data_IF_708812004105
#
_entry.id   IF_708812004105
#
_cell.length_a   1.000
_cell.length_b   1.000
_cell.length_c   1.000
_cell.angle_alpha   90.00
_cell.angle_beta   90.00
_cell.angle_gamma   90.00
#
_symmetry.space_group_name_H-M   'P 1'
#
loop_
_entity.id
_entity.type
_entity.pdbx_description
1 polymer ?
#
# COMPACT_ATOMS: atom_id res chain seq x y z
N UNK A 1 9.45 -0.04 19.56
CA UNK A 1 9.66 -1.36 18.66
C UNK A 1 9.12 -1.77 17.68
N UNK A 2 7.63 -1.30 17.74
CA UNK A 2 6.83 -2.05 16.39
C UNK A 2 7.33 -0.99 14.84
N UNK A 3 7.77 0.39 14.57
CA UNK A 3 7.97 1.11 13.95
C UNK A 3 8.78 0.24 12.78
N UNK A 4 10.20 -0.18 13.63
CA UNK A 4 11.08 -1.07 12.81
C UNK A 4 10.75 -1.81 11.82
N UNK A 5 9.60 -2.71 12.53
CA UNK A 5 9.49 -4.27 11.47
C UNK A 5 8.37 -3.66 10.54
N UNK A 6 7.25 -2.65 10.71
CA UNK A 6 6.68 -1.82 9.99
C UNK A 6 7.87 -1.36 8.39
N UNK A 7 8.69 -0.71 9.14
CA UNK A 7 9.44 0.06 8.37
C UNK A 7 10.48 -1.22 7.25
N UNK A 8 10.35 -2.15 8.02
CA UNK A 8 11.73 -3.11 7.29
C UNK A 8 10.62 -3.77 6.14
N UNK A 9 9.28 -3.92 6.93
CA UNK A 9 8.55 -4.64 5.45
C UNK A 9 8.60 -4.36 4.83
N UNK A 10 8.12 -2.53 4.98
CA UNK A 10 7.51 -1.81 3.28
C UNK A 10 8.70 -1.83 2.78
N UNK A 11 10.13 -1.14 3.29
CA UNK A 11 11.13 -1.17 2.65
C UNK A 11 11.86 -2.47 1.52
N UNK A 12 11.73 -3.47 2.69
CA UNK A 12 12.39 -4.88 1.97
C UNK A 12 10.86 -5.00 0.59
N UNK A 13 9.61 -4.70 1.14
CA UNK A 13 8.71 -5.05 0.04
C UNK A 13 8.68 -4.65 -0.95
N UNK A 14 8.92 -2.55 -1.20
CA UNK A 14 9.38 -2.01 -2.09
C UNK A 14 10.13 -2.80 -2.85
N UNK A 15 11.48 -3.16 -2.47
CA UNK A 15 12.72 -3.40 -3.07
C UNK A 15 12.47 -4.80 -3.66
N UNK A 16 11.65 -5.61 -3.21
CA UNK A 16 11.52 -6.72 -4.37
C UNK A 16 10.20 -6.12 -5.11
N UNK A 17 9.36 -5.44 -5.33
CA UNK A 17 8.50 -4.71 -6.58
C UNK A 17 9.71 -4.61 -7.24
N UNK A 18 10.31 -3.37 -6.81
CA UNK A 18 10.98 -2.54 -7.92
C UNK A 18 12.13 -3.61 -8.50
N UNK A 19 12.73 -4.69 -7.72
CA UNK A 19 13.34 -5.51 -8.93
C UNK A 19 12.71 -6.48 -9.35
N UNK A 20 11.36 -6.26 -9.43
CA UNK A 20 10.94 -7.42 -10.40
C UNK A 20 10.20 -6.22 -11.21
N UNK A 21 9.79 -5.02 -11.17
CA UNK A 21 9.67 -4.44 -12.50
C UNK A 21 11.29 -3.85 -13.37
N UNK A 22 12.33 -4.28 -12.45
CA UNK A 22 13.30 -3.92 -13.41
C UNK A 22 13.86 -4.98 -14.46
N UNK A 23 13.66 -6.10 -13.97
CA UNK A 23 13.77 -7.77 -14.16
C UNK A 23 12.89 -7.81 -15.58
N UNK A 24 11.87 -6.93 -15.99
CA UNK A 24 10.72 -6.90 -16.70
C UNK A 24 11.01 -5.89 -17.94
N UNK A 25 12.38 -5.29 -17.68
CA UNK A 25 13.01 -4.71 -18.82
C UNK A 25 12.19 -3.21 -18.75
N UNK A 26 11.44 -2.64 -17.49
CA UNK A 26 10.85 -1.55 -17.40
C UNK A 26 12.22 -0.44 -17.19
N UNK A 27 12.37 0.68 -17.98
CA UNK A 27 13.50 1.97 -17.91
C UNK A 27 13.33 2.49 -17.24
N UNK A 28 13.28 2.14 -15.20
CA UNK A 28 13.12 2.88 -14.00
C UNK A 28 14.28 2.89 -13.21
N UNK A 29 14.71 3.97 -12.64
CA UNK A 29 15.59 4.01 -11.46
C UNK A 29 14.91 3.21 -10.88
N UNK A 30 15.86 2.35 -9.63
CA UNK A 30 15.64 1.44 -8.35
C UNK A 30 14.72 2.30 -7.57
N UNK A 31 15.37 3.36 -7.18
CA UNK A 31 15.42 4.42 -6.32
C UNK A 31 13.82 5.46 -6.15
N UNK A 32 13.70 5.64 -7.63
CA UNK A 32 12.36 6.63 -8.05
C UNK A 32 11.64 5.72 -7.88
N UNK A 33 11.71 4.06 -8.17
CA UNK A 33 10.75 3.86 -8.34
C UNK A 33 9.95 3.42 -6.73
N UNK A 34 11.37 3.10 -5.87
CA UNK A 34 10.83 3.31 -4.11
C UNK A 34 10.27 4.44 -3.65
N UNK A 35 10.74 5.24 -4.13
CA UNK A 35 10.29 6.65 -3.30
C UNK A 35 8.87 6.96 -4.01
N UNK A 36 8.47 6.70 -5.30
CA UNK A 36 7.19 6.88 -5.86
C UNK A 36 6.09 5.84 -5.13
N UNK A 37 6.39 3.99 -5.07
CA UNK A 37 5.64 3.49 -4.12
C UNK A 37 5.27 3.93 -2.72
N UNK A 38 6.45 4.37 -2.23
CA UNK A 38 6.38 4.91 -1.23
C UNK A 38 5.10 6.15 -0.91
N UNK A 39 5.36 7.20 -1.89
CA UNK A 39 4.42 8.35 -2.26
C UNK A 39 2.92 8.00 -1.88
N UNK A 40 2.86 6.67 -3.02
CA UNK A 40 1.45 6.26 -3.39
C UNK A 40 0.53 5.51 -1.63
N UNK A 41 1.58 5.15 -0.51
CA UNK A 41 1.18 4.97 0.59
C UNK A 41 -0.22 5.76 0.72
N UNK A 42 0.17 7.01 1.13
CA UNK A 42 -0.05 8.08 2.08
C UNK A 42 -1.70 8.23 1.82
N UNK A 43 -2.37 7.99 1.01
CA UNK A 43 -3.89 8.01 1.62
C UNK A 43 -3.93 6.51 2.38
N UNK A 44 -3.21 5.91 2.35
CA UNK A 44 -3.34 3.98 3.12
C UNK A 44 -3.10 4.71 4.71
N UNK A 45 -2.00 5.72 4.74
CA UNK A 45 -1.22 6.00 5.96
C UNK A 45 -3.01 6.82 6.45
N UNK A 46 -3.46 8.06 6.10
CA UNK A 46 -4.97 8.73 6.08
C UNK A 46 -5.94 7.55 6.58
N UNK A 47 -6.34 6.65 6.00
CA UNK A 47 -7.24 5.31 6.57
C UNK A 47 -7.04 5.29 7.86
N UNK A 48 -5.75 5.21 8.04
CA UNK A 48 -4.82 4.35 9.40
C UNK A 48 -5.25 5.55 10.55
N UNK A 49 -4.95 6.79 9.84
CA UNK A 49 -5.57 7.90 10.77
C UNK A 49 -6.73 8.16 11.49
N UNK A 50 -7.57 8.02 10.28
CA UNK A 50 -8.79 7.87 10.40
C UNK A 50 -9.46 6.97 11.78
N UNK A 51 -9.10 5.57 11.34
CA UNK A 51 -8.84 4.54 11.70
C UNK A 51 -8.44 4.66 13.36
N UNK A 52 -7.55 5.44 13.98
CA UNK A 52 -7.11 5.94 15.53
C UNK A 52 -7.99 6.96 15.13
N UNK A 53 -8.30 7.91 14.83
CA UNK A 53 -9.56 8.72 15.54
C UNK A 53 -10.75 8.91 16.09
N UNK A 54 -11.26 7.40 15.30
CA UNK A 54 -12.56 6.76 15.20
C UNK A 54 -12.75 6.10 17.05
N UNK A 55 -10.97 5.82 17.10
CA UNK A 55 -11.04 4.71 18.38
C UNK A 55 -10.55 5.71 19.27
N UNK A 56 -10.44 6.84 19.15
CA UNK A 56 -10.47 7.79 19.95
C UNK A 56 -11.57 8.27 20.87
N UNK A 57 -13.07 8.88 20.09
CA UNK A 57 -13.95 8.69 20.23
C UNK A 57 -14.86 7.65 21.07
N UNK A 58 -14.09 6.52 21.64
CA UNK A 58 -14.78 5.13 22.27
C UNK A 58 -16.17 4.73 21.43
N UNK A 59 -15.86 5.20 19.94
CA UNK A 59 -17.33 4.58 19.78
C UNK A 59 -16.92 2.79 18.97
N UNK A 60 -17.70 2.05 19.83
CA UNK A 60 -17.84 0.19 19.90
C UNK A 60 -18.68 -0.01 19.12
N UNK A 61 -19.22 1.04 18.24
CA UNK A 61 -20.21 0.12 17.06
C UNK A 61 -19.57 -0.72 16.25
N UNK A 62 -20.77 -1.44 15.50
CA UNK A 62 -20.11 -2.48 14.01
C UNK A 62 -20.24 -1.14 13.23
N UNK A 63 -20.88 -0.23 13.17
CA UNK A 63 -20.93 0.92 12.46
C UNK A 63 -19.81 1.96 11.87
N UNK A 64 -18.43 1.87 13.32
CA UNK A 64 -17.21 1.97 13.28
C UNK A 64 -16.46 1.25 12.37
N UNK A 65 -16.73 -0.11 12.77
CA UNK A 65 -15.65 -1.10 12.20
C UNK A 65 -16.29 -1.13 10.85
N UNK A 66 -17.28 -0.68 10.20
CA UNK A 66 -17.91 -0.17 8.96
C UNK A 66 -16.89 0.78 7.88
N UNK A 67 -17.48 1.54 9.15
CA UNK A 67 -16.26 3.11 8.50
C UNK A 67 -14.95 2.40 8.28
N UNK A 68 -14.47 2.10 9.01
CA UNK A 68 -12.46 1.74 8.76
C UNK A 68 -12.11 0.74 7.89
N UNK A 69 -13.53 -0.26 8.06
CA UNK A 69 -12.74 -1.13 6.49
C UNK A 69 -12.66 -0.32 5.19
N UNK A 70 -14.22 0.31 4.96
CA UNK A 70 -14.53 1.06 3.98
C UNK A 70 -13.07 2.42 3.69
N UNK A 71 -12.80 2.74 5.00
CA UNK A 71 -11.24 4.20 4.60
C UNK A 71 -10.20 2.81 4.35
N UNK A 72 -10.31 1.95 4.77
CA UNK A 72 -8.71 1.10 4.66
C UNK A 72 -8.91 0.30 2.93
N UNK A 73 -10.20 0.18 2.33
CA UNK A 73 -10.45 -0.78 1.32
C UNK A 73 -9.91 1.00 0.15
N UNK A 74 -11.07 1.97 0.22
CA UNK A 74 -10.75 3.07 -0.44
C UNK A 74 -8.87 3.36 -0.72
N UNK A 75 -8.33 3.69 0.61
CA UNK A 75 -6.82 3.82 0.45
C UNK A 75 -6.14 2.74 -0.32
N UNK A 76 -6.48 1.62 0.01
CA UNK A 76 -5.89 0.55 -1.22
C UNK A 76 -6.27 0.53 -2.75
N UNK A 77 -7.80 0.38 -2.32
CA UNK A 77 -7.84 1.10 -4.05
C UNK A 77 -7.18 2.17 -4.67
N UNK A 78 -6.95 3.17 -4.20
CA UNK A 78 -6.06 4.09 -4.60
C UNK A 78 -5.20 4.16 -4.77
N UNK A 79 -3.98 3.31 -3.76
CA UNK A 79 -2.87 3.51 -3.58
C UNK A 79 -2.48 2.23 -4.64
N UNK A 80 -3.18 1.59 -5.02
CA UNK A 80 -2.47 0.25 -6.22
C UNK A 80 -3.07 1.00 -7.73
N UNK A 81 -4.38 1.63 -7.83
CA UNK A 81 -4.45 2.25 -9.09
C UNK A 81 -3.57 3.27 -9.36
N UNK A 82 -3.22 4.59 -8.09
CA UNK A 82 -1.49 5.19 -8.48
C UNK A 82 -0.25 4.18 -9.14
N UNK A 83 -0.48 3.23 -8.31
CA UNK A 83 1.00 2.86 -8.44
C UNK A 83 0.92 1.99 -9.61
N UNK A 84 0.16 1.42 -10.06
CA UNK A 84 -0.04 0.57 -11.36
C UNK A 84 -0.21 1.22 -12.64
N UNK A 85 -1.23 2.62 -12.13
CA UNK A 85 -0.78 3.85 -13.32
C UNK A 85 0.44 4.64 -13.68
N UNK A 86 1.42 4.26 -12.39
CA UNK A 86 3.26 5.00 -13.21
C UNK A 86 3.57 3.36 -13.39
N UNK A 87 3.20 2.37 -13.04
CA UNK A 87 4.20 0.85 -13.85
C UNK A 87 3.99 0.76 -15.69
N UNK A 88 2.66 1.03 -15.35
CA UNK A 88 1.93 0.69 -17.07
C UNK A 88 2.49 1.96 -17.95
N UNK A 89 2.65 3.09 -17.57
CA UNK A 89 3.78 4.41 -18.42
C UNK A 89 5.52 3.79 -18.43
N UNK A 90 6.03 3.12 -17.29
CA UNK A 90 7.29 2.50 -17.55
C UNK A 90 7.34 1.00 -18.07
N UNK A 91 6.69 0.31 -18.05
CA UNK A 91 6.77 -1.14 -17.99
C UNK A 91 5.76 -1.30 -19.83
N UNK A 92 6.22 -2.07 -20.58
CA UNK A 92 5.35 -1.98 -21.86
C UNK A 92 4.42 -3.09 -21.36
N UNK A 93 2.92 -2.45 -22.18
CA UNK A 93 1.99 -2.93 -22.09
C UNK A 93 1.13 -4.26 -22.02
N UNK A 94 2.55 -5.46 -22.85
CA UNK A 94 2.04 -6.51 -22.54
C UNK A 94 2.31 -7.59 -21.25
N UNK A 95 3.47 -6.52 -20.43
CA UNK A 95 3.83 -7.25 -19.70
C UNK A 95 3.61 -6.40 -17.94
N UNK A 96 2.84 -5.31 -17.87
CA UNK A 96 2.08 -4.57 -17.33
C UNK A 96 1.46 -5.82 -15.94
N UNK A 97 0.74 -6.34 -16.15
CA UNK A 97 -0.20 -7.29 -15.79
C UNK A 97 0.72 -8.05 -14.42
N UNK A 98 2.29 -8.26 -14.92
CA UNK A 98 2.87 -9.07 -14.41
C UNK A 98 3.57 -8.28 -13.33
N UNK A 99 3.73 -6.89 -13.55
CA UNK A 99 4.49 -5.99 -12.65
C UNK A 99 3.55 -5.91 -11.50
N UNK A 100 1.99 -5.53 -12.26
CA UNK A 100 0.85 -5.37 -11.13
C UNK A 100 0.97 -6.25 -10.01
N UNK A 101 0.83 -7.28 -9.84
CA UNK A 101 0.83 -8.89 -9.17
C UNK A 101 1.41 -8.47 -7.97
N UNK A 102 2.65 -8.25 -7.75
CA UNK A 102 3.48 -7.78 -6.30
C UNK A 102 3.40 -6.91 -6.04
N UNK A 103 2.91 -5.30 -6.36
CA UNK A 103 2.16 -4.19 -6.31
C UNK A 103 0.91 -4.07 -5.46
N UNK A 104 -0.13 -5.17 -5.83
CA UNK A 104 -1.35 -5.17 -5.47
C UNK A 104 -0.93 -5.88 -4.06
N UNK A 105 -0.20 -6.97 -3.91
CA UNK A 105 0.22 -7.88 -2.60
C UNK A 105 1.07 -6.92 -1.64
N UNK A 106 1.95 -6.06 -2.00
CA UNK A 106 2.78 -5.31 -1.34
C UNK A 106 1.42 -4.38 -0.68
N UNK A 107 0.62 -3.64 -0.99
CA UNK A 107 -0.46 -2.72 -0.62
C UNK A 107 -1.31 -3.60 0.33
N UNK A 108 -1.61 -4.82 0.02
CA UNK A 108 -2.77 -5.29 0.55
C UNK A 108 -1.98 -6.10 2.38
N UNK A 109 -0.56 -6.18 2.02
CA UNK A 109 -0.16 -6.57 3.52
C UNK A 109 0.31 -5.22 4.26
N UNK A 110 0.40 -3.98 3.60
CA UNK A 110 0.14 -3.30 4.73
C UNK A 110 -1.58 -2.79 5.02
N UNK A 111 -2.18 -3.07 4.23
CA UNK A 111 -3.42 -2.44 4.38
C UNK A 111 -3.98 -3.75 5.47
N UNK A 112 -3.58 -4.91 6.14
CA UNK A 112 -3.97 -6.00 6.52
C UNK A 112 -3.33 -6.05 7.71
N UNK A 113 -2.36 -5.32 7.87
CA UNK A 113 -1.78 -4.81 8.96
C UNK A 113 -2.08 -3.20 9.77
N UNK A 114 -2.81 -2.73 8.92
CA UNK A 114 -3.84 -1.49 9.30
C UNK A 114 -5.21 -2.13 10.44
N UNK A 115 -5.61 -3.68 9.56
CA UNK A 115 -6.97 -4.07 9.61
C UNK A 115 -6.82 -4.67 11.26
N UNK A 116 -5.81 -5.58 10.95
CA UNK A 116 -5.17 -6.46 12.46
C UNK A 116 -4.84 -5.29 13.67
N UNK A 117 -4.64 -3.98 13.69
CA UNK A 117 -4.29 -3.03 14.86
C UNK A 117 -5.21 -2.22 14.84
N UNK A 118 -6.24 -2.24 14.11
CA UNK A 118 -7.74 -1.87 14.62
C UNK A 118 -8.67 -2.37 15.05
N UNK A 119 -8.24 -3.98 15.21
CA UNK A 119 -8.95 -4.90 16.24
C UNK A 119 -8.75 -4.98 17.04
N UNK A 120 -9.98 -4.60 18.21
CA UNK A 120 -9.68 -4.72 19.80
C UNK A 120 -8.81 -5.81 20.58
#
# INVERSE_FOLDING_TARGET
KIGVSVFVIVWFGAAVVTVNAVLLKGSVSFFQSICVLGYCIFPLTLSALVCLGVGWSGCRSTLCLMVRLASVGVGLLWSTRASIGFLAEVVPPKRSALAAYPVVLFYASIAWIIVIRSSP
#
